data_IF_421067007851
#
_entry.id   IF_421067007851
#
_cell.length_a   1.000
_cell.length_b   1.000
_cell.length_c   1.000
_cell.angle_alpha   90.00
_cell.angle_beta   90.00
_cell.angle_gamma   90.00
#
_symmetry.space_group_name_H-M   'P 1'
#
loop_
_entity.id
_entity.type
_entity.pdbx_description
1 polymer ?
#
# COMPACT_ATOMS: atom_id res chain seq x y z
N UNK A 1 -17.22 7.54 4.70
CA UNK A 1 -16.81 7.00 3.05
C UNK A 1 -15.67 5.74 3.43
N UNK A 2 -15.53 4.39 3.49
CA UNK A 2 -14.24 4.33 3.49
C UNK A 2 -13.64 3.38 2.26
N UNK A 3 -13.60 4.08 1.24
CA UNK A 3 -13.30 4.21 0.02
C UNK A 3 -11.81 5.04 -0.03
N UNK A 4 -10.72 4.44 0.33
CA UNK A 4 -8.90 5.08 -0.02
C UNK A 4 -8.61 4.89 -1.65
N UNK A 5 -7.67 5.80 -1.95
CA UNK A 5 -7.17 5.82 -2.99
C UNK A 5 -5.93 5.51 -3.58
N UNK A 6 -5.30 3.94 -3.72
CA UNK A 6 -4.29 3.40 -3.99
C UNK A 6 -3.07 4.13 -5.24
N UNK A 7 -2.32 4.69 -4.80
CA UNK A 7 -1.76 5.53 -5.28
C UNK A 7 -0.47 5.17 -5.63
N UNK A 8 0.19 4.95 -6.78
CA UNK A 8 1.55 4.50 -7.52
C UNK A 8 2.50 5.50 -6.53
N UNK A 9 2.93 5.63 -5.47
CA UNK A 9 4.40 6.33 -5.20
C UNK A 9 5.52 6.67 -6.23
N UNK A 10 5.33 7.59 -7.31
CA UNK A 10 6.78 7.88 -7.83
C UNK A 10 7.34 8.36 -6.49
N UNK A 11 9.00 7.58 -6.53
CA UNK A 11 10.21 8.06 -5.65
C UNK A 11 10.78 8.68 -6.17
N UNK A 12 10.09 10.52 -6.92
CA UNK A 12 10.90 11.45 -7.72
C UNK A 12 11.54 11.54 -6.67
N UNK A 13 13.23 11.66 -7.14
CA UNK A 13 14.43 11.52 -6.69
C UNK A 13 15.16 12.99 -6.17
N UNK A 14 14.72 13.75 -5.12
CA UNK A 14 15.49 14.74 -4.77
C UNK A 14 16.72 14.33 -4.11
N UNK A 15 18.16 14.68 -4.98
CA UNK A 15 19.10 14.00 -4.69
C UNK A 15 19.82 14.44 -3.24
N UNK A 16 19.96 13.28 -2.01
CA UNK A 16 20.56 13.77 -1.27
C UNK A 16 21.92 12.64 -1.00
N UNK A 17 22.58 12.68 0.17
CA UNK A 17 24.40 12.00 0.03
C UNK A 17 23.66 10.88 0.85
N UNK A 18 24.76 9.75 -0.01
CA UNK A 18 24.39 8.34 0.47
C UNK A 18 24.54 7.95 2.50
N UNK A 19 23.35 8.28 3.03
CA UNK A 19 23.60 7.95 4.27
C UNK A 19 22.20 8.23 5.25
N UNK A 20 21.18 8.73 4.28
CA UNK A 20 19.63 9.21 4.90
C UNK A 20 18.69 8.27 4.16
N UNK A 21 18.79 7.25 3.55
CA UNK A 21 17.48 6.71 3.01
C UNK A 21 16.36 7.13 3.75
N UNK A 22 15.40 7.95 3.08
CA UNK A 22 13.75 8.28 3.60
C UNK A 22 13.24 6.85 3.20
N UNK A 23 13.27 5.98 4.22
CA UNK A 23 12.82 4.49 3.99
C UNK A 23 11.81 4.13 3.97
N UNK A 24 10.67 4.21 3.29
CA UNK A 24 9.30 4.01 3.54
C UNK A 24 9.14 2.68 3.90
N UNK A 25 8.90 2.64 5.22
CA UNK A 25 8.23 1.10 5.58
C UNK A 25 7.02 0.58 5.53
N UNK A 26 6.77 -0.53 5.21
CA UNK A 26 5.62 -0.84 5.03
C UNK A 26 4.77 -1.84 5.96
N UNK A 27 3.79 -1.27 6.04
CA UNK A 27 2.76 -1.55 7.19
C UNK A 27 2.34 -3.09 7.73
N UNK A 28 2.32 -3.93 6.27
CA UNK A 28 2.37 -5.48 6.53
C UNK A 28 3.01 -6.27 7.02
N UNK A 29 4.37 -5.97 6.23
CA UNK A 29 5.69 -6.81 6.35
C UNK A 29 6.35 -6.22 7.83
N UNK A 30 6.62 -4.75 7.87
CA UNK A 30 7.51 -4.09 8.82
C UNK A 30 8.64 -3.81 8.06
N UNK A 31 8.83 -4.23 6.90
CA UNK A 31 10.22 -4.38 6.01
C UNK A 31 10.37 -3.04 5.43
N UNK A 32 11.41 -2.57 5.05
CA UNK A 32 11.49 -1.40 4.35
C UNK A 32 11.46 -1.50 2.70
N UNK A 33 10.72 -0.56 2.25
CA UNK A 33 10.31 -0.91 1.06
C UNK A 33 11.26 0.59 0.18
N UNK A 34 12.12 -0.68 -0.30
CA UNK A 34 13.34 -0.33 -1.46
C UNK A 34 12.85 -0.40 -3.01
N UNK A 35 11.88 -0.66 -3.19
CA UNK A 35 11.08 -1.10 -4.82
C UNK A 35 10.91 0.19 -5.29
N UNK A 36 10.82 0.25 -6.41
CA UNK A 36 11.02 1.88 -6.72
C UNK A 36 8.99 1.75 -6.80
N UNK A 37 8.20 0.78 -7.03
CA UNK A 37 6.71 1.78 -6.90
C UNK A 37 6.52 0.99 -5.89
N UNK A 38 5.41 1.68 -5.41
CA UNK A 38 4.65 1.30 -3.61
C UNK A 38 3.78 1.75 -3.88
N UNK A 39 2.92 1.19 -2.55
CA UNK A 39 1.75 1.76 -2.77
C UNK A 39 1.62 2.87 -1.25
N UNK A 40 0.82 4.00 -1.49
CA UNK A 40 0.62 4.54 -0.46
C UNK A 40 -1.06 4.27 -0.08
N UNK A 41 -1.77 4.03 1.39
CA UNK A 41 -2.79 3.32 1.66
C UNK A 41 -2.49 3.48 3.10
N UNK A 42 -3.75 4.15 3.65
CA UNK A 42 -4.40 4.51 4.94
C UNK A 42 -3.23 4.85 5.53
N UNK A 43 -2.55 6.04 4.89
CA UNK A 43 -1.50 6.62 5.47
C UNK A 43 -0.10 6.10 5.54
N UNK A 44 0.11 5.46 5.11
CA UNK A 44 0.88 3.92 5.17
C UNK A 44 1.75 3.83 3.90
N UNK A 45 2.32 3.22 3.99
CA UNK A 45 3.12 2.54 2.84
C UNK A 45 3.21 1.01 2.39
N UNK A 46 3.13 0.56 1.48
CA UNK A 46 2.53 -1.15 1.17
C UNK A 46 3.67 -1.19 -0.11
N UNK A 47 4.34 -3.09 -0.20
CA UNK A 47 4.80 -3.50 -1.29
C UNK A 47 3.71 -3.81 -1.78
N UNK A 48 4.29 -3.67 -3.58
CA UNK A 48 3.14 -4.59 -4.58
C UNK A 48 2.65 -5.83 -4.30
N UNK A 49 3.66 -6.51 -3.08
CA UNK A 49 2.86 -7.87 -2.82
C UNK A 49 2.54 -7.67 -1.33
N UNK A 50 2.51 -6.63 -0.69
CA UNK A 50 1.74 -6.78 0.79
C UNK A 50 0.58 -5.93 0.59
N UNK A 51 0.29 -5.49 -0.07
CA UNK A 51 -1.16 -4.87 -0.10
C UNK A 51 -1.97 -5.93 -0.75
N UNK A 52 -2.70 -6.55 0.08
CA UNK A 52 -3.21 -7.62 -0.20
C UNK A 52 -4.85 -7.30 0.54
N UNK A 53 -5.63 -8.14 0.32
CA UNK A 53 -6.86 -8.55 0.99
C UNK A 53 -7.08 -9.19 2.52
N UNK A 54 -7.90 -9.39 3.33
CA UNK A 54 -7.08 -10.13 4.15
C UNK A 54 -7.75 -11.07 4.27
N UNK A 55 -9.14 -11.12 3.23
CA UNK A 55 -10.12 -12.39 3.05
C UNK A 55 -9.62 -13.01 1.73
N UNK A 56 -9.46 -12.59 0.77
CA UNK A 56 -9.08 -13.41 -0.77
C UNK A 56 -7.86 -13.68 -0.70
N UNK A 57 -7.04 -13.05 -0.27
CA UNK A 57 -5.60 -12.70 -0.04
C UNK A 57 -5.12 -12.25 -1.45
N UNK A 58 -6.18 -11.89 -2.38
CA UNK A 58 -6.20 -11.40 -3.58
C UNK A 58 -5.23 -10.05 -3.49
N UNK A 59 -3.98 -9.78 -4.25
CA UNK A 59 -3.82 -8.13 -4.69
C UNK A 59 -4.81 -7.16 -4.67
N UNK A 60 -4.33 -6.31 -4.08
CA UNK A 60 -5.58 -5.17 -4.23
C UNK A 60 -5.10 -4.47 -5.30
N UNK A 61 -3.73 -4.23 -5.71
CA UNK A 61 -3.63 -3.05 -6.82
C UNK A 61 -4.44 -3.70 -8.02
N UNK A 62 -4.32 -4.98 -7.97
CA UNK A 62 -5.06 -5.55 -9.14
C UNK A 62 -6.42 -5.45 -9.45
N UNK A 63 -7.11 -5.71 -8.12
CA UNK A 63 -8.74 -5.55 -7.75
C UNK A 63 -9.08 -3.90 -7.84
N UNK A 64 -8.29 -2.73 -8.19
CA UNK A 64 -8.28 -1.43 -8.34
C UNK A 64 -8.02 -0.73 -7.54
N UNK A 65 -7.96 0.87 -8.10
CA UNK A 65 -6.89 1.84 -7.49
C UNK A 65 -8.31 2.29 -6.27
N UNK A 66 -9.12 1.86 -5.63
CA UNK A 66 -10.14 2.06 -4.50
C UNK A 66 -10.02 0.95 -4.05
N UNK A 67 -9.37 0.77 -2.49
CA UNK A 67 -9.13 0.03 -1.13
C UNK A 67 -10.13 0.25 -0.47
N UNK A 68 -10.59 -0.95 0.29
CA UNK A 68 -11.09 -0.50 1.51
C UNK A 68 -11.33 -1.09 2.51
N UNK A 69 -10.96 -0.04 4.11
CA UNK A 69 -10.96 -1.14 5.68
C UNK A 69 -12.25 -0.86 6.20
N UNK A 70 -12.03 -1.80 6.89
CA UNK A 70 -13.00 -2.17 8.48
C UNK A 70 -12.37 -2.77 9.23
N UNK A 71 -12.33 -2.39 10.43
CA UNK A 71 -11.84 -2.48 11.72
C UNK A 71 -9.81 -2.74 11.48
N UNK A 72 -9.05 -1.82 10.98
CA UNK A 72 -8.02 -1.78 10.41
C UNK A 72 -7.46 -2.97 9.44
N UNK A 73 -8.40 -3.88 8.77
CA UNK A 73 -8.27 -4.70 7.78
C UNK A 73 -8.23 -3.90 6.35
N UNK A 74 -7.61 -4.79 5.11
CA UNK A 74 -7.87 -3.97 4.27
C UNK A 74 -8.73 -5.29 3.64
N UNK A 75 -9.38 -4.62 3.00
CA UNK A 75 -10.51 -5.16 2.00
C UNK A 75 -10.99 -4.88 0.30
N UNK A 76 -10.88 -5.81 -0.20
CA UNK A 76 -11.21 -5.63 -2.01
C UNK A 76 -13.14 -4.95 -1.98
N UNK A 77 -13.17 -4.40 -2.90
CA UNK A 77 -14.65 -3.62 -2.63
C UNK A 77 -15.58 -4.78 -2.80
N UNK A 78 -15.21 -5.91 -3.42
CA UNK A 78 -16.40 -7.07 -3.67
C UNK A 78 -16.70 -7.53 -1.47
N UNK A 79 -15.44 -8.07 -1.27
CA UNK A 79 -15.33 -8.44 0.28
C UNK A 79 -16.30 -7.21 1.32
N UNK A 80 -15.64 -6.02 0.66
CA UNK A 80 -16.17 -5.15 1.80
C UNK A 80 -18.18 -4.54 0.98
N UNK A 81 -18.90 -4.68 -0.34
CA UNK A 81 -19.85 -4.79 -0.16
C UNK A 81 -21.04 -6.11 -0.02
N UNK A 82 -20.55 -6.96 1.05
CA UNK A 82 -21.00 -8.24 0.78
C UNK A 82 -21.67 -7.94 2.69
#
# INVERSE_FOLDING_TARGET
MNQMKCFPGDKTQEGGPPGSTNMHICAGCGGRIVERWLFHALDRYWHNGCLKCSYCNGPLPDLGTSCFTKHGMILCKQDYSR
#
